data_IF_540343039474
#
_entry.id   IF_540343039474
#
_cell.length_a   1.000
_cell.length_b   1.000
_cell.length_c   1.000
_cell.angle_alpha   90.00
_cell.angle_beta   90.00
_cell.angle_gamma   90.00
#
_symmetry.space_group_name_H-M   'P 1'
#
loop_
_entity.id
_entity.type
_entity.pdbx_description
1 polymer ?
#
# COMPACT_ATOMS: atom_id res chain seq x y z
N UNK A 1 -7.37 -9.90 -5.20
CA UNK A 1 -7.61 -9.70 -6.27
C UNK A 1 -8.00 -10.72 -7.48
N UNK A 2 -6.47 -10.97 -7.56
CA UNK A 2 -5.97 -11.96 -8.64
C UNK A 2 -6.18 -13.62 -8.24
N UNK A 3 -5.85 -14.50 -6.61
CA UNK A 3 -5.79 -15.02 -6.22
C UNK A 3 -7.11 -15.93 -6.27
N UNK A 4 -8.24 -14.46 -5.76
CA UNK A 4 -9.20 -14.61 -5.84
C UNK A 4 -10.48 -15.09 -7.07
N UNK A 5 -9.82 -14.43 -8.53
CA UNK A 5 -9.73 -14.42 -9.16
C UNK A 5 -9.51 -15.14 -10.76
N UNK A 6 -8.70 -15.84 -10.57
CA UNK A 6 -7.37 -16.46 -11.47
C UNK A 6 -7.71 -16.98 -12.47
N UNK A 7 -8.68 -16.99 -13.36
CA UNK A 7 -9.70 -17.19 -14.48
C UNK A 7 -9.59 -15.98 -15.11
N UNK A 8 -10.17 -15.15 -14.57
CA UNK A 8 -10.64 -13.77 -14.97
C UNK A 8 -8.76 -12.52 -14.75
N UNK A 9 -8.00 -12.92 -14.21
CA UNK A 9 -6.67 -12.21 -14.29
C UNK A 9 -5.74 -12.61 -14.44
N UNK A 10 -5.32 -14.15 -14.14
CA UNK A 10 -4.25 -14.72 -14.10
C UNK A 10 -3.44 -14.78 -12.58
N UNK A 11 -2.47 -15.39 -12.18
CA UNK A 11 -2.20 -15.99 -11.05
C UNK A 11 -1.49 -14.45 -10.51
N UNK A 12 -0.26 -13.61 -11.55
CA UNK A 12 0.50 -13.02 -11.60
C UNK A 12 0.01 -11.69 -12.53
N UNK A 13 -1.17 -11.91 -12.70
CA UNK A 13 -1.90 -10.65 -13.44
C UNK A 13 -1.71 -10.72 -14.88
N UNK A 14 -1.22 -11.67 -15.38
CA UNK A 14 -0.68 -12.20 -16.61
C UNK A 14 -1.74 -12.16 -17.66
N UNK A 15 -3.43 -12.40 -17.50
CA UNK A 15 -4.38 -12.11 -18.71
C UNK A 15 -4.55 -10.90 -18.81
N UNK A 16 -3.93 -9.65 -18.13
CA UNK A 16 -4.69 -8.21 -18.25
C UNK A 16 -5.66 -7.86 -18.54
N UNK A 17 -6.73 -8.28 -17.78
CA UNK A 17 -8.29 -8.50 -18.20
C UNK A 17 -8.60 -7.12 -18.19
N UNK A 18 -9.29 -6.82 -18.82
CA UNK A 18 -9.89 -4.84 -18.67
C UNK A 18 -11.37 -5.31 -17.92
N UNK A 19 -12.00 -4.67 -17.32
CA UNK A 19 -13.23 -4.88 -16.94
C UNK A 19 -14.16 -3.96 -16.56
N UNK A 20 -15.83 -4.23 -16.89
CA UNK A 20 -16.29 -3.22 -16.79
C UNK A 20 -16.77 -2.70 -15.75
N UNK A 21 -17.50 -1.74 -15.01
CA UNK A 21 -17.61 -1.03 -14.41
C UNK A 21 -18.89 -1.28 -13.58
N UNK A 22 -19.72 -2.87 -13.99
CA UNK A 22 -20.14 -3.68 -13.95
C UNK A 22 -20.17 -4.83 -13.11
N UNK A 23 -18.75 -5.17 -14.08
CA UNK A 23 -18.12 -6.56 -13.45
C UNK A 23 -17.34 -5.68 -12.00
N UNK A 24 -16.71 -4.60 -11.85
CA UNK A 24 -16.23 -4.00 -10.97
C UNK A 24 -17.25 -4.14 -9.82
N UNK A 25 -18.25 -3.70 -10.06
CA UNK A 25 -19.48 -3.45 -8.73
C UNK A 25 -19.23 -5.20 -8.10
N UNK A 26 -19.98 -5.91 -9.17
CA UNK A 26 -20.16 -7.35 -8.56
C UNK A 26 -18.48 -8.05 -7.60
N UNK A 27 -17.46 -7.42 -8.64
CA UNK A 27 -16.27 -8.10 -7.82
C UNK A 27 -16.47 -7.14 -6.36
N UNK A 28 -16.32 -6.16 -5.88
CA UNK A 28 -16.36 -5.42 -4.85
C UNK A 28 -18.21 -5.91 -4.01
N UNK A 29 -19.11 -5.81 -4.15
CA UNK A 29 -20.16 -7.03 -4.06
C UNK A 29 -19.63 -8.21 -2.95
N UNK A 30 -18.82 -8.84 -3.80
CA UNK A 30 -18.20 -10.22 -3.29
C UNK A 30 -17.20 -9.95 -2.51
N UNK A 31 -16.32 -9.17 -2.46
CA UNK A 31 -15.49 -8.97 -1.60
C UNK A 31 -15.66 -8.37 -0.35
N UNK A 32 -16.53 -7.94 -0.40
CA UNK A 32 -17.24 -7.12 0.96
C UNK A 32 -18.58 -7.95 0.91
N UNK A 33 -18.93 -9.09 0.37
CA UNK A 33 -20.30 -9.21 0.77
C UNK A 33 -20.70 -10.11 2.21
N UNK A 34 -20.21 -9.55 3.15
CA UNK A 34 -20.00 -9.73 4.94
C UNK A 34 -21.01 -8.56 5.71
N UNK A 35 -20.77 -7.01 4.52
CA UNK A 35 -20.92 -5.71 5.02
C UNK A 35 -22.43 -5.38 4.85
N UNK A 36 -22.88 -4.60 5.78
CA UNK A 36 -24.38 -4.92 5.93
C UNK A 36 -24.89 -3.66 4.41
N UNK A 37 -23.63 -2.99 3.57
CA UNK A 37 -24.36 -1.72 2.93
C UNK A 37 -22.70 -2.05 1.78
N UNK A 38 -22.91 -2.88 1.39
CA UNK A 38 -21.67 -3.12 -0.17
C UNK A 38 -22.25 -2.14 -0.74
N UNK A 39 -23.14 -1.12 -1.14
CA UNK A 39 -23.20 -0.42 -2.02
C UNK A 39 -22.51 1.13 -1.35
N UNK A 40 -22.35 1.32 -0.57
CA UNK A 40 -21.61 2.71 -0.23
C UNK A 40 -20.13 1.74 -0.43
N UNK A 41 -19.37 0.85 -0.02
CA UNK A 41 -18.63 0.67 -0.80
C UNK A 41 -18.25 1.00 -2.48
N UNK A 42 -19.15 -0.02 -3.26
CA UNK A 42 -19.32 0.58 -4.62
C UNK A 42 -19.24 2.01 -5.31
N UNK A 43 -20.13 2.75 -4.43
CA UNK A 43 -20.68 4.23 -4.21
C UNK A 43 -19.04 5.11 -4.29
N UNK A 44 -18.18 5.10 -3.57
CA UNK A 44 -16.66 4.87 -2.66
C UNK A 44 -15.78 5.01 -3.48
N UNK A 45 -15.54 3.73 -4.40
CA UNK A 45 -14.18 3.29 -4.78
C UNK A 45 -14.60 3.34 -6.56
N UNK A 46 -15.74 3.53 -7.10
CA UNK A 46 -16.52 3.37 -8.25
C UNK A 46 -16.73 5.06 -8.89
N UNK A 47 -16.19 5.78 -8.93
CA UNK A 47 -16.45 7.12 -9.24
C UNK A 47 -16.36 7.18 -10.67
N UNK A 48 -17.37 8.15 -11.20
CA UNK A 48 -17.18 8.19 -12.63
C UNK A 48 -16.11 9.10 -13.31
N UNK A 49 -15.34 10.08 -12.48
CA UNK A 49 -14.79 10.76 -13.43
C UNK A 49 -13.33 10.41 -12.25
N UNK A 50 -12.37 9.52 -12.82
CA UNK A 50 -10.97 9.08 -12.51
C UNK A 50 -10.24 8.85 -13.57
N UNK A 51 -8.84 8.43 -13.46
CA UNK A 51 -7.77 8.00 -14.17
C UNK A 51 -7.74 6.16 -14.05
N UNK A 52 -8.40 6.02 -13.23
CA UNK A 52 -7.98 4.96 -12.38
C UNK A 52 -9.25 3.75 -13.04
N UNK A 53 -8.36 2.67 -13.97
CA UNK A 53 -9.39 1.48 -14.43
C UNK A 53 -10.28 1.34 -13.11
N UNK A 54 -11.74 0.47 -13.61
CA UNK A 54 -12.35 -0.45 -12.83
C UNK A 54 -11.99 -1.24 -12.07
N UNK A 55 -10.57 -2.04 -12.51
CA UNK A 55 -9.90 -3.10 -12.23
C UNK A 55 -8.67 -2.23 -10.69
N UNK A 56 -7.78 -1.15 -11.05
CA UNK A 56 -7.68 -0.82 -10.10
C UNK A 56 -8.31 -0.38 -8.90
N UNK A 57 -9.69 0.22 -9.12
CA UNK A 57 -10.32 0.60 -8.41
C UNK A 57 -10.78 -0.79 -7.11
N UNK A 58 -11.23 -1.99 -7.79
CA UNK A 58 -11.17 -2.76 -7.06
C UNK A 58 -10.47 -3.34 -6.17
N UNK A 59 -9.12 -3.07 -6.88
CA UNK A 59 -7.73 -3.67 -6.01
C UNK A 59 -7.20 -2.71 -5.14
N UNK A 60 -7.46 -1.29 -5.37
CA UNK A 60 -7.52 -0.22 -3.95
C UNK A 60 -8.43 -0.38 -2.94
N UNK A 61 -10.23 -0.59 -3.61
CA UNK A 61 -10.72 -0.85 -2.37
C UNK A 61 -10.33 -2.41 -1.39
N UNK A 62 -9.93 -3.36 -1.89
CA UNK A 62 -9.68 -4.44 -1.92
C UNK A 62 -8.01 -4.17 -0.97
N UNK A 63 -7.15 -3.47 -0.68
CA UNK A 63 -5.86 -2.97 -0.60
C UNK A 63 -6.30 -2.55 0.92
N UNK A 64 -6.98 -1.32 0.71
CA UNK A 64 -7.26 -0.41 1.73
C UNK A 64 -8.05 -1.17 2.90
N UNK A 65 -8.76 -2.01 2.53
CA UNK A 65 -9.86 -2.38 3.56
C UNK A 65 -8.74 -3.46 4.62
N UNK A 66 -7.78 -4.23 3.47
CA UNK A 66 -7.32 -5.44 3.96
C UNK A 66 -5.85 -5.45 4.83
N UNK A 67 -5.12 -4.13 4.36
CA UNK A 67 -3.90 -4.13 4.78
C UNK A 67 -3.61 -1.94 4.98
N UNK A 68 -4.04 -1.57 4.19
CA UNK A 68 -3.86 0.06 4.64
C UNK A 68 -4.04 0.17 5.64
N UNK A 69 -5.47 0.49 5.62
CA UNK A 69 -6.29 0.98 6.94
C UNK A 69 -6.67 0.42 7.97
N UNK A 70 -6.46 -0.90 8.38
CA UNK A 70 -5.99 -1.21 9.61
C UNK A 70 -5.14 -1.31 10.22
N UNK A 71 -3.65 -0.98 8.93
CA UNK A 71 -1.93 -0.66 9.63
C UNK A 71 -2.30 0.56 10.12
N UNK A 72 -3.08 2.11 9.17
CA UNK A 72 -3.61 3.14 9.55
C UNK A 72 -3.94 3.40 11.43
N UNK A 73 -5.48 2.58 11.48
CA UNK A 73 -5.49 2.87 12.39
C UNK A 73 -4.99 1.96 13.97
N UNK A 74 -4.63 0.82 13.49
CA UNK A 74 -3.46 0.38 14.95
C UNK A 74 -2.23 1.59 15.32
N UNK A 75 -1.54 2.05 13.93
CA UNK A 75 -0.59 3.18 14.41
C UNK A 75 -1.20 4.40 14.80
N UNK A 76 -2.48 4.94 14.59
CA UNK A 76 -3.00 5.80 15.35
C UNK A 76 -3.33 5.30 16.76
N UNK A 77 -3.69 4.18 16.74
CA UNK A 77 -4.25 3.61 18.51
C UNK A 77 -2.62 3.25 19.34
N UNK A 78 -1.60 2.63 18.62
CA UNK A 78 -0.21 2.66 19.25
C UNK A 78 -0.15 4.09 19.69
N UNK A 79 0.35 4.80 19.00
CA UNK A 79 0.97 6.12 19.29
C UNK A 79 -0.05 6.52 20.40
N UNK A 80 -1.29 6.95 20.27
CA UNK A 80 -2.38 6.78 21.53
C UNK A 80 -1.92 6.79 23.05
N UNK A 81 -1.38 5.84 23.09
CA UNK A 81 -0.88 4.83 23.82
C UNK A 81 0.61 5.23 24.56
N UNK A 82 1.07 6.24 24.16
CA UNK A 82 2.33 7.05 24.21
C UNK A 82 3.69 6.07 23.40
N UNK A 83 3.25 5.53 22.60
CA UNK A 83 4.39 5.31 21.67
C UNK A 83 5.00 5.94 20.58
N UNK A 84 6.18 5.66 20.34
CA UNK A 84 6.92 6.36 18.88
C UNK A 84 6.51 5.38 17.96
N UNK A 85 5.61 6.35 17.32
CA UNK A 85 5.35 5.58 15.75
C UNK A 85 6.14 6.14 14.37
N UNK A 86 6.86 5.57 13.67
CA UNK A 86 7.00 6.27 12.44
C UNK A 86 6.73 5.19 11.44
N UNK A 87 5.77 5.79 10.55
CA UNK A 87 5.17 5.59 9.35
C UNK A 87 5.84 5.69 8.20
N UNK A 88 5.82 4.36 7.13
CA UNK A 88 6.23 4.54 5.98
C UNK A 88 5.19 4.17 4.79
N UNK A 89 5.13 4.55 3.49
CA UNK A 89 4.63 3.84 1.99
C UNK A 89 5.65 3.68 0.95
N UNK A 90 5.64 2.10 1.15
CA UNK A 90 6.60 1.73 -0.44
C UNK A 90 5.80 2.09 -1.69
N UNK A 91 6.76 2.55 -2.62
CA UNK A 91 5.93 3.66 -3.47
C UNK A 91 6.93 3.29 -4.71
N UNK A 92 7.26 2.12 -4.87
CA UNK A 92 8.68 1.62 -6.03
C UNK A 92 8.32 0.21 -6.26
N UNK A 93 8.20 0.02 -8.12
CA UNK A 93 7.80 -1.24 -8.87
C UNK A 93 9.22 -1.52 -9.17
N UNK A 94 9.72 -2.09 -8.75
CA UNK A 94 11.25 -2.99 -9.64
C UNK A 94 11.02 -3.41 -10.97
N UNK A 95 11.53 -3.59 -11.86
CA UNK A 95 11.53 -3.48 -12.92
C UNK A 95 11.37 -5.89 -13.42
N UNK A 96 12.02 -6.09 -12.47
CA UNK A 96 12.16 -7.51 -12.45
C UNK A 96 10.85 -7.76 -11.51
N UNK A 97 10.30 -7.38 -11.12
CA UNK A 97 8.97 -7.56 -10.67
C UNK A 97 8.26 -9.12 -11.68
N UNK A 98 8.24 -9.90 -11.06
CA UNK A 98 7.01 -11.13 -11.80
C UNK A 98 5.72 -10.58 -12.49
N UNK A 99 5.08 -10.02 -11.45
CA UNK A 99 3.65 -9.66 -11.71
C UNK A 99 3.34 -8.52 -12.60
N UNK A 100 1.69 -8.58 -13.15
CA UNK A 100 1.68 -7.73 -14.19
C UNK A 100 1.95 -6.50 -13.90
N UNK A 101 2.39 -5.33 -15.03
CA UNK A 101 2.33 -3.59 -14.86
C UNK A 101 0.86 -3.31 -13.89
N UNK A 102 0.22 -3.23 -14.72
CA UNK A 102 -1.00 -3.03 -14.07
C UNK A 102 -1.31 -3.03 -12.80
N UNK A 103 -0.68 -4.31 -11.96
CA UNK A 103 -0.85 -4.01 -10.57
C UNK A 103 -0.07 -3.78 -9.74
N UNK A 104 1.30 -2.64 -10.26
CA UNK A 104 1.58 -1.68 -9.58
C UNK A 104 2.95 -2.44 -8.69
N UNK A 105 2.58 -1.51 -7.61
CA UNK A 105 3.25 -2.32 -6.25
C UNK A 105 2.60 -3.23 -5.62
N UNK A 106 3.23 -4.36 -5.83
CA UNK A 106 2.14 -5.48 -5.03
C UNK A 106 3.10 -5.56 -3.94
N UNK A 107 1.60 -6.08 -2.56
CA UNK A 107 1.90 -6.69 -1.33
C UNK A 107 3.29 -7.65 -1.22
N UNK A 108 4.14 -7.36 -0.60
CA UNK A 108 5.23 -7.70 -0.50
C UNK A 108 6.94 -6.71 -1.42
N UNK A 109 6.19 -6.46 -1.91
CA UNK A 109 7.09 -6.54 -2.90
C UNK A 109 8.40 -5.07 -2.49
N UNK A 110 8.15 -4.79 -1.21
CA UNK A 110 9.14 -4.04 -0.30
C UNK A 110 10.27 -4.68 0.49
N UNK A 111 9.84 -5.85 0.70
CA UNK A 111 10.49 -6.65 1.74
C UNK A 111 12.07 -7.14 1.26
N UNK A 112 12.14 -7.55 -0.26
CA UNK A 112 13.52 -8.05 -0.90
C UNK A 112 14.33 -6.28 -0.62
N UNK A 113 13.86 -5.21 -0.46
CA UNK A 113 14.86 -4.08 -0.32
C UNK A 113 15.14 -4.15 1.24
N UNK A 114 14.33 -3.95 1.99
CA UNK A 114 14.39 -4.20 3.52
C UNK A 114 15.39 -5.19 3.85
N UNK A 115 15.73 -6.46 3.49
CA UNK A 115 16.72 -7.13 3.30
C UNK A 115 17.96 -7.30 2.27
N UNK A 116 18.10 -5.98 1.45
CA UNK A 116 18.78 -5.44 0.27
C UNK A 116 19.82 -7.03 -0.31
N UNK A 117 18.25 -7.35 -1.26
CA UNK A 117 18.31 -8.20 -2.06
C UNK A 117 18.85 -7.66 -3.35
N UNK A 118 18.45 -5.91 -3.47
CA UNK A 118 19.13 -5.25 -4.84
C UNK A 118 20.49 -5.30 -4.65
N UNK A 119 21.38 -5.32 -3.87
CA UNK A 119 22.14 -5.30 -3.30
C UNK A 119 23.40 -6.15 -3.47
N UNK A 120 22.72 -7.53 -3.07
CA UNK A 120 23.40 -8.35 -3.13
C UNK A 120 23.41 -9.46 -4.72
N UNK A 121 22.41 -9.14 -5.07
CA UNK A 121 22.15 -9.50 -6.42
C UNK A 121 22.32 -8.23 -7.27
N UNK A 122 22.91 -7.13 -7.32
CA UNK A 122 23.29 -6.34 -8.26
C UNK A 122 22.94 -6.60 -9.90
N UNK A 123 22.87 -7.45 -10.33
CA UNK A 123 22.49 -7.95 -11.67
C UNK A 123 21.43 -7.76 -11.98
N UNK A 124 19.98 -7.79 -10.72
CA UNK A 124 18.63 -8.34 -11.31
C UNK A 124 18.11 -7.03 -10.99
N UNK A 125 18.92 -5.57 -10.41
CA UNK A 125 18.37 -4.59 -10.63
C UNK A 125 19.13 -3.11 -10.97
N UNK A 126 18.65 -1.86 -11.24
CA UNK A 126 18.99 -1.00 -10.94
C UNK A 126 19.54 -0.33 -10.38
N UNK A 127 20.66 0.51 -10.69
CA UNK A 127 21.17 2.00 -9.72
C UNK A 127 20.12 2.26 -8.73
N UNK A 128 18.75 2.58 -8.92
CA UNK A 128 18.29 3.30 -8.46
C UNK A 128 17.78 2.32 -6.93
N UNK A 129 17.53 1.23 -7.51
CA UNK A 129 16.79 0.35 -6.90
C UNK A 129 17.72 -0.12 -5.60
N UNK A 130 18.84 -0.26 -6.05
CA UNK A 130 20.25 -0.12 -4.93
C UNK A 130 19.78 0.35 -3.91
N UNK A 131 20.36 2.39 -4.50
CA UNK A 131 19.80 3.40 -3.76
C UNK A 131 19.07 3.18 -2.33
N UNK A 132 17.59 2.87 -3.41
CA UNK A 132 16.31 2.87 -1.88
C UNK A 132 16.54 1.80 -1.17
N UNK A 133 17.13 0.50 -1.94
CA UNK A 133 17.59 -1.00 -0.47
C UNK A 133 18.37 -0.14 0.74
N UNK A 134 19.44 0.57 0.36
CA UNK A 134 20.33 1.52 0.89
C UNK A 134 19.85 1.98 2.06
N UNK A 135 18.89 2.90 1.93
CA UNK A 135 18.47 3.74 2.29
C UNK A 135 17.37 3.29 3.60
N UNK A 136 16.48 2.07 3.05
CA UNK A 136 15.80 1.19 3.86
C UNK A 136 16.31 0.73 4.94
N UNK A 137 17.41 -0.18 4.12
CA UNK A 137 18.39 -0.94 5.43
C UNK A 137 18.74 0.13 6.77
N UNK A 138 19.67 1.48 6.23
CA UNK A 138 19.94 2.38 6.66
C UNK A 138 18.77 2.63 7.95
N UNK A 139 17.73 3.27 7.75
CA UNK A 139 16.66 3.36 8.23
C UNK A 139 16.36 2.51 9.11
N UNK A 140 15.88 0.95 8.29
CA UNK A 140 15.39 -0.50 9.15
C UNK A 140 16.48 -0.63 10.61
N UNK A 141 17.92 -0.33 9.84
CA UNK A 141 19.22 -0.78 11.24
C UNK A 141 19.21 0.54 12.53
N UNK A 142 18.91 1.73 11.69
CA UNK A 142 18.69 2.93 12.90
C UNK A 142 17.74 2.22 14.10
N UNK A 143 16.30 2.32 13.75
CA UNK A 143 15.69 1.72 14.82
C UNK A 143 15.41 0.54 15.13
N UNK A 144 16.19 -0.39 15.00
CA UNK A 144 16.40 -1.56 15.53
C UNK A 144 17.87 -1.19 16.18
N UNK A 145 18.82 -0.29 16.55
CA UNK A 145 19.36 -0.19 17.07
C UNK A 145 19.17 1.13 18.50
N UNK A 146 17.96 1.90 17.69
CA UNK A 146 18.19 3.65 18.42
C UNK A 146 16.80 3.60 18.79
N UNK A 147 15.61 2.83 18.27
CA UNK A 147 14.18 3.06 18.53
C UNK A 147 13.47 4.65 17.02
N UNK A 148 14.65 4.69 16.67
CA UNK A 148 14.38 6.13 15.41
C UNK A 148 15.10 5.78 14.55
N UNK A 149 14.35 6.01 13.52
CA UNK A 149 14.97 5.55 11.88
C UNK A 149 15.88 6.25 11.24
N UNK A 150 15.71 8.00 11.36
CA UNK A 150 16.69 9.30 10.83
C UNK A 150 15.89 10.51 12.01
N UNK A 151 16.88 11.16 11.92
CA UNK A 151 16.44 12.28 12.98
C UNK A 151 15.22 13.26 12.51
N UNK A 152 15.52 13.23 11.37
CA UNK A 152 14.11 14.36 10.81
C UNK A 152 12.63 13.40 10.09
N UNK A 153 12.94 12.33 10.84
CA UNK A 153 10.94 11.37 10.85
C UNK A 153 10.36 12.18 11.72
N UNK A 154 8.98 12.91 11.46
CA UNK A 154 8.44 13.01 12.22
C UNK A 154 7.48 11.78 13.24
N UNK A 155 7.09 11.88 14.12
CA UNK A 155 6.19 10.66 14.36
C UNK A 155 4.82 10.89 14.10
N UNK A 156 4.22 10.03 14.06
CA UNK A 156 3.51 9.43 13.50
C UNK A 156 2.29 9.75 14.97
N UNK A 157 1.15 10.15 14.33
CA UNK A 157 0.03 9.73 15.44
C UNK A 157 -1.58 10.42 14.72
N UNK A 158 -2.45 10.02 14.93
CA UNK A 158 -3.94 10.72 14.79
C UNK A 158 -3.84 12.22 14.40
N UNK A 159 -3.28 13.35 15.03
CA UNK A 159 -3.00 14.62 15.03
C UNK A 159 -2.28 15.02 14.55
N UNK A 160 -0.97 14.28 14.15
CA UNK A 160 0.13 14.71 12.92
C UNK A 160 0.45 13.37 12.10
N UNK A 161 -0.41 12.81 11.24
CA UNK A 161 -0.52 11.59 10.46
C UNK A 161 0.71 11.91 9.12
N UNK A 162 1.77 12.17 9.36
CA UNK A 162 3.02 12.12 8.72
C UNK A 162 3.69 10.78 8.08
N UNK A 163 3.75 10.45 7.15
CA UNK A 163 4.17 9.29 6.32
C UNK A 163 5.72 9.73 5.56
N UNK A 164 6.14 9.20 5.55
CA UNK A 164 7.36 8.99 3.89
C UNK A 164 7.27 8.26 3.18
N UNK A 165 7.50 8.39 2.06
CA UNK A 165 7.60 7.44 0.99
C UNK A 165 8.99 6.97 0.64
N UNK A 166 8.83 5.68 0.59
CA UNK A 166 10.25 4.89 -0.36
C UNK A 166 9.96 4.91 -1.83
N UNK A 167 10.08 6.06 -2.29
CA UNK A 167 10.31 5.87 -4.08
C UNK A 167 11.51 5.98 -4.17
N UNK A 168 11.63 6.19 -5.88
CA UNK A 168 12.70 6.42 -6.59
C UNK A 168 12.87 7.73 -6.60
N UNK A 169 12.55 9.08 -5.82
CA UNK A 169 12.95 10.49 -5.16
C UNK A 169 14.61 10.72 -4.75
N UNK A 170 14.66 12.11 -5.49
CA UNK A 170 16.10 12.09 -4.88
C UNK A 170 16.37 12.55 -3.50
N UNK A 171 14.82 12.98 -3.12
CA UNK A 171 14.47 13.53 -2.03
C UNK A 171 13.83 12.77 -0.85
N UNK A 172 13.63 12.64 0.22
CA UNK A 172 12.91 12.27 1.03
C UNK A 172 11.64 12.74 0.80
N UNK A 173 10.54 12.23 -0.14
CA UNK A 173 9.22 12.78 0.19
C UNK A 173 8.15 12.36 0.97
N UNK A 174 7.56 13.32 1.64
CA UNK A 174 6.87 12.98 3.03
C UNK A 174 5.00 12.97 2.19
N UNK A 175 3.91 12.56 2.99
CA UNK A 175 2.75 12.31 2.66
C UNK A 175 2.27 13.08 3.92
N UNK A 176 0.64 13.25 4.59
CA UNK A 176 -0.36 13.18 5.03
C UNK A 176 -1.66 12.37 5.24
N UNK A 177 -1.29 11.70 6.26
CA UNK A 177 -2.76 10.94 6.28
C UNK A 177 -3.03 9.72 4.98
N UNK A 178 -2.29 8.59 5.27
CA UNK A 178 -2.01 7.58 4.39
C UNK A 178 -3.35 6.96 3.68
N UNK A 179 -3.71 6.97 2.34
CA UNK A 179 -5.15 7.60 1.85
C UNK A 179 -6.50 7.71 3.25
N UNK A 180 -6.04 8.97 3.41
CA UNK A 180 -7.04 9.34 4.45
C UNK A 180 -8.71 8.91 4.30
N UNK A 181 -8.69 9.50 3.13
CA UNK A 181 -10.30 9.63 2.83
C UNK A 181 -10.93 8.33 2.65
N UNK A 182 -9.99 7.42 2.29
CA UNK A 182 -10.50 5.62 2.19
C UNK A 182 -10.57 5.00 3.76
N UNK A 183 -9.60 5.28 4.18
CA UNK A 183 -9.65 5.14 5.64
C UNK A 183 -10.63 5.63 6.80
N UNK A 184 -11.07 6.65 6.71
CA UNK A 184 -12.18 7.33 7.44
C UNK A 184 -13.54 7.29 6.89
N UNK A 185 -13.80 6.66 5.55
CA UNK A 185 -14.41 5.99 5.04
C UNK A 185 -14.77 4.02 5.61
N UNK A 186 -13.65 3.58 5.94
CA UNK A 186 -13.59 2.50 6.60
C UNK A 186 -13.69 2.21 7.95
N UNK A 187 -13.65 3.64 8.65
CA UNK A 187 -13.23 3.69 9.89
C UNK A 187 -14.43 3.30 11.37
N UNK A 188 -15.64 2.91 10.74
CA UNK A 188 -16.50 2.44 11.04
C UNK A 188 -17.47 1.13 11.00
N UNK A 189 -16.00 0.35 10.40
CA UNK A 189 -16.19 -1.42 10.25
C UNK A 189 -15.03 -1.54 11.18
N UNK A 190 -13.81 -0.75 11.78
CA UNK A 190 -13.20 -1.11 12.97
C UNK A 190 -13.11 -0.43 14.20
N UNK A 191 -14.06 0.04 14.70
CA UNK A 191 -14.44 0.89 15.52
C UNK A 191 -15.43 0.11 16.68
N UNK A 192 -15.30 -1.57 16.16
CA UNK A 192 -15.83 -2.05 17.24
C UNK A 192 -15.39 -2.48 18.10
#
# INVERSE_FOLDING_TARGET
>A
LTTGNPDLFGFFGEKDTNISKATAAELLNKIFRTFRNTDAVVNHYLPNNTDYTPRMQVADASGDFTLMCPTVFFAEKFAENNNSVYFYLFDHRPRNSPWAEWMGEVHFEEVQFVFGVPIQIPSRYRKIDRSLARRMIEHWSNFVKNGKPKDSWPLYSKENPTFLYYNTAENQEEGIGPHKDNCDFFRPYFDM
#
